data_IF_358982418664
#
_entry.id   IF_358982418664
#
_cell.length_a   1.000
_cell.length_b   1.000
_cell.length_c   1.000
_cell.angle_alpha   90.00
_cell.angle_beta   90.00
_cell.angle_gamma   90.00
#
_symmetry.space_group_name_H-M   'P 1'
#
loop_
_entity.id
_entity.type
_entity.pdbx_description
1 polymer ?
#
# COMPACT_ATOMS: atom_id res chain seq x y z
N UNK A 1 2.57 1.63 -5.74
CA UNK A 1 3.71 1.98 -5.73
C UNK A 1 4.67 2.24 -4.82
N UNK A 2 4.43 1.94 -3.40
CA UNK A 2 5.25 2.12 -2.29
C UNK A 2 5.58 1.04 -2.10
N UNK A 3 4.98 0.32 -1.78
CA UNK A 3 4.87 -1.31 -1.27
C UNK A 3 5.73 -1.91 -2.38
N UNK A 4 6.12 -2.01 -3.60
CA UNK A 4 7.05 -2.07 -4.62
C UNK A 4 8.55 -1.68 -4.45
N UNK A 5 8.23 -0.61 -3.87
CA UNK A 5 9.74 0.05 -3.48
C UNK A 5 10.49 -0.21 -2.41
N UNK A 6 9.36 -0.68 -1.24
CA UNK A 6 9.69 -1.49 0.13
C UNK A 6 10.27 -3.06 -0.17
N UNK A 7 9.55 -3.27 -1.27
CA UNK A 7 10.23 -4.82 -1.26
C UNK A 7 11.69 -4.99 -2.36
N UNK A 8 11.64 -3.80 -3.06
CA UNK A 8 12.84 -4.04 -4.24
C UNK A 8 13.74 -3.80 -2.59
N UNK A 9 13.61 -2.44 -2.28
CA UNK A 9 14.72 -2.13 -1.21
C UNK A 9 14.87 -3.51 0.13
N UNK A 10 14.18 -3.87 0.18
CA UNK A 10 14.20 -5.26 1.37
C UNK A 10 15.03 -6.52 0.50
N UNK A 11 15.06 -6.82 -0.24
CA UNK A 11 15.52 -7.81 -1.28
C UNK A 11 17.11 -6.89 -1.28
N UNK A 12 16.91 -5.45 -1.77
CA UNK A 12 18.49 -5.20 -1.81
C UNK A 12 19.42 -5.60 -0.47
N UNK A 13 19.00 -4.92 0.81
CA UNK A 13 19.76 -5.46 1.96
C UNK A 13 19.44 -6.43 2.24
N UNK A 14 18.68 -7.96 2.07
CA UNK A 14 18.75 -9.23 2.15
C UNK A 14 20.26 -9.42 1.71
N UNK A 15 20.73 -8.92 0.30
CA UNK A 15 21.10 -9.04 -0.09
C UNK A 15 22.89 -8.23 0.19
N UNK A 16 23.16 -7.15 0.75
CA UNK A 16 23.62 -6.51 1.46
C UNK A 16 24.24 -6.72 2.73
N UNK A 17 23.34 -8.17 3.27
CA UNK A 17 23.70 -8.64 4.68
C UNK A 17 23.39 -9.81 4.90
N UNK A 18 23.84 -10.61 4.21
CA UNK A 18 23.68 -12.09 4.32
C UNK A 18 23.55 -12.25 5.32
N UNK A 19 22.91 -13.36 5.93
CA UNK A 19 22.41 -13.65 7.53
C UNK A 19 21.89 -13.16 8.18
N UNK A 20 21.54 -11.63 8.37
CA UNK A 20 20.60 -10.84 9.10
C UNK A 20 18.97 -10.87 8.13
N UNK A 21 18.73 -10.52 9.20
CA UNK A 21 16.78 -10.62 9.21
C UNK A 21 16.46 -9.27 8.81
N UNK A 22 16.09 -8.73 7.59
CA UNK A 22 15.48 -7.28 7.01
C UNK A 22 14.37 -7.39 7.57
N UNK A 23 14.23 -6.43 8.37
CA UNK A 23 12.69 -5.91 9.02
C UNK A 23 12.34 -4.69 8.60
N UNK A 24 10.98 -5.04 7.69
CA UNK A 24 10.55 -3.71 7.13
C UNK A 24 9.50 -2.61 8.06
N UNK A 25 10.05 -1.13 8.64
CA UNK A 25 9.91 -0.55 9.25
C UNK A 25 8.50 -0.18 9.53
N UNK A 26 8.20 0.51 7.49
CA UNK A 26 7.20 0.85 7.84
C UNK A 26 6.80 1.53 6.33
N UNK A 27 5.52 2.13 5.83
CA UNK A 27 5.42 2.85 4.94
C UNK A 27 4.93 3.77 4.63
N UNK A 28 5.98 5.31 4.52
CA UNK A 28 5.24 6.75 4.95
C UNK A 28 4.64 7.71 3.94
N UNK A 29 4.11 8.56 4.16
CA UNK A 29 3.67 9.65 3.15
C UNK A 29 4.25 10.60 4.22
N UNK A 30 5.09 11.82 3.47
CA UNK A 30 5.47 12.82 4.48
C UNK A 30 4.76 14.06 3.24
N UNK A 31 3.67 15.08 4.01
CA UNK A 31 2.68 16.03 3.64
C UNK A 31 4.08 17.39 3.19
N UNK A 32 4.28 17.86 2.40
CA UNK A 32 5.69 18.81 1.82
C UNK A 32 4.46 20.02 1.86
N UNK A 33 3.54 20.52 2.70
CA UNK A 33 2.57 21.48 2.25
C UNK A 33 3.30 22.80 3.28
N UNK A 34 3.63 23.52 3.51
CA UNK A 34 3.41 24.71 3.82
C UNK A 34 2.14 24.72 5.23
N UNK A 35 2.71 24.56 6.50
CA UNK A 35 1.74 24.53 7.41
C UNK A 35 1.33 25.82 7.47
N UNK A 36 -0.11 26.07 7.60
CA UNK A 36 -0.92 27.00 7.85
C UNK A 36 -1.67 26.53 9.33
N UNK A 37 -0.63 28.12 10.63
CA UNK A 37 -1.62 27.49 12.28
C UNK A 37 -2.25 28.72 11.98
N UNK A 38 -3.92 28.77 12.31
CA UNK A 38 -4.87 29.50 12.62
C UNK A 38 -5.14 29.53 14.07
N UNK A 39 -4.70 31.00 14.36
CA UNK A 39 -4.79 31.23 15.66
C UNK A 39 -5.72 31.97 16.12
N UNK A 40 -7.05 31.57 16.84
CA UNK A 40 -7.86 32.40 17.29
C UNK A 40 -7.38 33.90 17.91
N UNK A 41 -7.92 34.80 17.56
CA UNK A 41 -7.40 36.40 18.43
C UNK A 41 -7.36 36.85 19.41
N UNK A 42 -8.48 36.06 20.05
CA UNK A 42 -8.96 36.17 21.16
C UNK A 42 -8.01 35.62 22.61
N UNK A 43 -7.17 34.35 21.68
CA UNK A 43 -6.50 33.27 22.58
C UNK A 43 -4.68 33.94 21.50
N UNK A 44 -3.88 34.50 22.37
CA UNK A 44 -2.61 34.46 21.35
C UNK A 44 -1.96 33.39 21.81
N UNK A 45 -1.94 32.28 21.28
CA UNK A 45 -0.89 30.66 21.02
C UNK A 45 0.52 31.34 21.56
N UNK A 46 1.10 30.76 22.41
CA UNK A 46 2.70 30.89 22.63
C UNK A 46 3.60 30.57 21.46
N UNK A 47 4.69 30.88 20.94
CA UNK A 47 5.21 30.31 20.09
C UNK A 47 6.08 29.07 19.55
N UNK A 48 5.60 28.17 21.46
CA UNK A 48 6.05 26.95 21.63
C UNK A 48 4.58 26.31 20.83
N UNK A 49 3.39 26.72 21.31
CA UNK A 49 2.11 25.95 21.21
C UNK A 49 2.03 25.98 19.23
N UNK A 50 2.09 27.04 18.77
CA UNK A 50 2.78 27.43 17.11
C UNK A 50 3.16 26.35 16.57
N UNK A 51 4.44 26.02 17.23
CA UNK A 51 5.86 25.09 16.50
C UNK A 51 5.28 23.88 16.90
N UNK A 52 4.76 23.38 18.27
CA UNK A 52 3.83 22.00 18.25
C UNK A 52 2.76 21.71 17.44
N UNK A 53 2.11 22.65 17.04
CA UNK A 53 0.50 22.37 15.93
C UNK A 53 1.47 22.65 14.64
N UNK A 54 2.48 22.89 14.02
CA UNK A 54 3.43 23.03 13.13
C UNK A 54 3.98 21.36 13.06
N UNK A 55 4.23 20.90 13.44
CA UNK A 55 5.40 19.51 13.92
C UNK A 55 4.19 18.35 14.02
N UNK A 56 2.79 18.80 14.63
CA UNK A 56 1.63 17.93 14.11
C UNK A 56 1.16 18.11 13.36
N UNK A 57 0.96 18.58 11.93
CA UNK A 57 0.74 19.29 10.55
C UNK A 57 1.61 18.45 10.22
N UNK A 58 3.24 18.35 9.89
CA UNK A 58 4.01 17.66 9.10
C UNK A 58 4.42 16.85 10.11
N UNK A 59 3.46 15.84 10.69
CA UNK A 59 4.01 14.51 11.35
C UNK A 59 3.80 13.58 10.01
N UNK A 60 4.77 12.48 9.62
CA UNK A 60 4.26 11.42 8.73
C UNK A 60 3.43 10.40 8.85
N UNK A 61 2.25 10.24 7.90
CA UNK A 61 1.58 9.32 7.98
C UNK A 61 1.96 8.22 7.10
N UNK A 62 1.11 7.01 7.22
CA UNK A 62 1.50 5.61 6.68
C UNK A 62 0.88 4.71 7.34
N UNK A 63 1.44 2.95 7.27
CA UNK A 63 1.33 1.83 7.93
C UNK A 63 3.24 1.70 8.28
N UNK A 64 2.80 2.03 9.76
CA UNK A 64 4.60 1.48 11.01
C UNK A 64 4.19 0.13 11.24
N UNK A 65 5.33 -0.73 11.19
CA UNK A 65 5.72 -2.19 12.06
C UNK A 65 4.95 -1.82 13.36
N UNK A 66 4.00 -3.22 13.86
CA UNK A 66 3.86 -2.67 14.96
C UNK A 66 4.76 -3.28 16.17
N UNK A 67 5.91 -4.07 15.80
CA UNK A 67 6.96 -4.03 17.04
C UNK A 67 7.44 -3.35 17.43
N UNK A 68 7.53 -3.16 19.01
CA UNK A 68 7.98 -1.97 19.44
C UNK A 68 9.42 -1.91 19.56
N UNK A 69 10.37 -2.59 19.04
CA UNK A 69 11.83 -2.41 19.01
C UNK A 69 11.74 -1.59 17.57
N UNK A 70 11.41 -2.10 16.53
CA UNK A 70 11.51 -1.41 15.33
C UNK A 70 10.80 0.50 15.91
N UNK A 71 9.57 0.71 16.49
CA UNK A 71 9.23 1.98 16.95
C UNK A 71 10.04 2.22 17.51
N UNK A 72 10.57 1.96 18.41
CA UNK A 72 11.77 2.42 19.27
C UNK A 72 12.91 3.11 18.60
N UNK A 73 13.24 2.64 17.05
CA UNK A 73 14.52 2.86 16.20
C UNK A 73 13.80 3.89 15.57
N UNK A 74 12.94 4.40 15.51
CA UNK A 74 12.12 5.25 14.78
C UNK A 74 11.82 6.28 15.48
N UNK A 75 11.30 6.44 16.42
CA UNK A 75 11.00 7.26 17.91
C UNK A 75 11.73 6.71 19.09
N UNK A 76 13.01 7.18 19.39
CA UNK A 76 13.23 7.30 20.84
C UNK A 76 12.99 7.35 21.91
N UNK A 77 12.72 8.98 21.29
CA UNK A 77 11.56 9.91 22.46
C UNK A 77 10.08 9.27 22.81
N UNK A 78 9.53 8.72 22.22
CA UNK A 78 8.01 8.15 21.95
C UNK A 78 7.22 7.99 24.00
N UNK A 79 7.10 8.63 24.28
CA UNK A 79 5.94 8.48 25.52
C UNK A 79 4.80 7.98 25.64
N UNK A 80 4.11 8.77 24.63
CA UNK A 80 2.62 8.67 24.89
C UNK A 80 2.42 8.77 23.30
N UNK A 81 2.33 9.77 22.32
CA UNK A 81 1.94 10.04 21.14
C UNK A 81 3.09 10.65 20.42
N UNK A 82 3.73 9.74 19.44
CA UNK A 82 5.03 10.15 18.27
C UNK A 82 4.87 11.62 17.82
N UNK A 83 5.79 12.60 17.50
CA UNK A 83 5.57 13.67 16.96
C UNK A 83 5.72 13.41 15.20
N UNK A 84 6.56 12.44 15.46
CA UNK A 84 7.29 11.99 13.99
C UNK A 84 6.88 10.98 13.33
N UNK A 85 5.98 9.49 13.52
CA UNK A 85 5.06 8.69 12.92
C UNK A 85 4.15 8.57 13.86
N UNK A 86 2.35 7.73 12.56
CA UNK A 86 1.41 7.40 12.94
C UNK A 86 1.23 6.37 14.23
N UNK A 87 1.97 6.51 15.64
CA UNK A 87 2.25 5.81 16.76
C UNK A 87 1.70 6.35 17.78
N UNK A 88 0.76 5.85 18.79
CA UNK A 88 0.45 6.21 20.26
C UNK A 88 0.62 5.01 21.03
N UNK A 89 1.28 5.36 22.35
CA UNK A 89 1.61 4.52 23.53
C UNK A 89 0.88 4.57 24.86
N UNK A 90 0.25 3.48 25.62
CA UNK A 90 0.29 3.72 26.81
C UNK A 90 0.12 2.68 27.37
N UNK A 91 1.13 3.13 28.74
CA UNK A 91 1.85 2.32 29.37
C UNK A 91 2.69 1.06 28.85
N UNK A 92 3.59 1.84 27.81
CA UNK A 92 4.65 0.79 27.02
C UNK A 92 3.71 -0.08 25.99
N UNK A 93 2.72 -0.14 25.52
CA UNK A 93 1.79 -0.87 24.43
C UNK A 93 1.08 0.05 23.55
N UNK A 94 0.83 -0.40 22.50
CA UNK A 94 0.34 0.19 21.04
C UNK A 94 -0.93 0.67 21.58
N UNK A 95 -1.79 2.09 21.12
CA UNK A 95 -2.69 2.04 21.45
C UNK A 95 -3.22 1.77 19.46
N UNK A 96 -3.91 0.89 19.33
CA UNK A 96 -4.47 0.59 17.60
C UNK A 96 -5.36 1.28 17.62
N UNK A 97 -6.61 2.44 18.04
CA UNK A 97 -7.49 2.69 17.66
C UNK A 97 -6.98 4.05 17.48
N UNK A 98 -5.42 4.74 17.66
CA UNK A 98 -4.58 6.08 17.63
C UNK A 98 -3.21 5.70 17.00
N UNK A 99 -3.27 4.88 16.64
CA UNK A 99 -2.11 4.37 15.70
C UNK A 99 -2.44 3.79 13.97
N UNK A 100 -1.39 3.86 13.22
CA UNK A 100 -1.65 3.30 11.95
C UNK A 100 -0.42 2.37 11.83
N UNK A 101 -0.66 0.57 12.25
CA UNK A 101 -0.03 -0.12 13.01
C UNK A 101 -0.25 -1.43 11.72
N UNK A 102 0.53 -2.30 11.47
CA UNK A 102 0.31 -3.58 11.05
C UNK A 102 1.40 -4.59 11.24
N UNK A 103 0.88 -5.81 11.97
CA UNK A 103 1.82 -6.88 12.05
C UNK A 103 3.05 -7.19 11.12
N UNK A 104 4.05 -7.60 10.91
CA UNK A 104 4.78 -8.15 10.23
C UNK A 104 4.17 -9.27 9.46
N UNK A 105 3.00 -9.92 9.46
CA UNK A 105 2.50 -10.88 8.94
C UNK A 105 1.93 -9.92 7.99
N UNK A 106 1.19 -9.32 8.43
CA UNK A 106 0.35 -8.13 7.68
C UNK A 106 1.10 -7.66 6.54
N UNK A 107 2.28 -7.19 6.82
CA UNK A 107 3.37 -6.64 5.45
C UNK A 107 3.53 -7.59 4.83
N UNK A 108 3.66 -8.76 5.11
CA UNK A 108 3.84 -10.04 4.16
C UNK A 108 2.34 -10.27 3.55
N UNK A 109 1.83 -10.32 3.59
CA UNK A 109 0.02 -10.03 3.29
C UNK A 109 -0.14 -8.91 2.30
N UNK A 110 0.36 -7.85 2.78
CA UNK A 110 0.19 -6.69 1.53
C UNK A 110 1.11 -6.59 0.25
N UNK A 111 2.48 -7.33 0.25
CA UNK A 111 3.41 -7.79 -0.59
C UNK A 111 3.39 -8.35 -1.16
N UNK A 112 2.87 -9.92 -1.18
CA UNK A 112 2.22 -10.96 -1.67
C UNK A 112 1.15 -10.58 -2.87
N UNK A 113 0.02 -9.67 -1.91
CA UNK A 113 -1.07 -9.25 -2.82
C UNK A 113 -0.43 -8.12 -3.88
N UNK A 114 0.16 -7.07 -3.33
CA UNK A 114 0.52 -6.34 -4.45
C UNK A 114 1.56 -6.62 -5.64
N UNK A 115 2.23 -8.00 -5.25
CA UNK A 115 3.35 -8.91 -6.58
C UNK A 115 2.19 -9.67 -7.13
N UNK A 116 1.06 -10.06 -6.34
CA UNK A 116 -0.21 -10.72 -7.42
C UNK A 116 -0.60 -9.33 -8.36
N UNK A 117 -1.35 -8.47 -7.87
CA UNK A 117 -2.00 -7.71 -8.89
C UNK A 117 -1.01 -6.90 -10.00
N UNK A 118 0.42 -6.77 -9.75
CA UNK A 118 1.39 -6.41 -10.77
C UNK A 118 1.23 -7.49 -11.65
N UNK A 119 1.24 -9.15 -11.44
CA UNK A 119 1.79 -9.86 -12.09
C UNK A 119 0.17 -9.80 -13.14
N UNK A 120 -0.70 -10.35 -12.37
CA UNK A 120 -2.27 -10.09 -13.28
C UNK A 120 -2.44 -8.80 -14.20
N UNK A 121 -2.27 -7.76 -13.45
CA UNK A 121 -2.37 -6.51 -14.35
C UNK A 121 -0.75 -6.77 -15.95
N UNK A 122 -0.23 -7.15 -15.47
CA UNK A 122 1.00 -7.42 -16.73
C UNK A 122 0.34 -8.71 -17.15
N UNK A 123 -0.04 -9.43 -17.23
CA UNK A 123 -1.22 -10.51 -18.45
C UNK A 123 -2.25 -9.97 -18.90
N UNK A 124 -3.07 -8.82 -18.09
CA UNK A 124 -3.53 -8.40 -19.06
C UNK A 124 -3.40 -7.47 -20.07
N UNK A 125 -2.60 -6.73 -19.32
CA UNK A 125 -1.40 -6.15 -20.90
C UNK A 125 -1.03 -6.66 -22.14
N UNK A 126 -0.51 -8.11 -21.22
CA UNK A 126 0.25 -8.51 -22.74
C UNK A 126 -1.08 -9.55 -23.53
N UNK A 127 -2.17 -10.18 -22.74
CA UNK A 127 -3.24 -10.60 -23.58
C UNK A 127 -4.35 -9.39 -24.10
N UNK A 128 -3.67 -8.28 -24.58
CA UNK A 128 -4.59 -6.72 -25.03
C UNK A 128 -5.48 -6.60 -24.48
N UNK A 129 -5.98 -6.82 -22.60
CA UNK A 129 -7.18 -6.63 -22.75
C UNK A 129 -7.27 -4.74 -22.75
N UNK A 130 -8.01 -4.57 -23.38
CA UNK A 130 -8.37 -2.83 -23.86
C UNK A 130 -9.49 -2.37 -23.02
N UNK A 131 -10.33 -3.45 -21.97
CA UNK A 131 -11.58 -3.11 -21.23
C UNK A 131 -11.57 -1.85 -20.60
N UNK A 132 -12.58 -0.81 -20.94
CA UNK A 132 -12.67 0.37 -20.21
C UNK A 132 -13.32 0.36 -18.90
N UNK A 133 -13.02 0.28 -18.10
CA UNK A 133 -13.69 -0.66 -16.33
C UNK A 133 -13.19 0.34 -15.27
N UNK A 134 -13.10 1.42 -15.20
CA UNK A 134 -12.90 2.97 -14.57
C UNK A 134 -12.98 2.28 -12.88
N UNK A 135 -12.29 2.75 -11.76
CA UNK A 135 -13.07 2.47 -10.56
C UNK A 135 -13.65 3.59 -9.82
N UNK A 136 -14.50 3.40 -9.08
CA UNK A 136 -15.51 4.33 -8.28
C UNK A 136 -15.85 3.59 -6.78
N UNK A 137 -15.03 4.85 -6.00
CA UNK A 137 -15.02 4.31 -4.50
C UNK A 137 -16.05 5.20 -3.87
N UNK A 138 -16.10 5.09 -2.45
CA UNK A 138 -16.62 6.38 -1.60
C UNK A 138 -16.38 8.06 -1.94
N UNK A 139 -14.93 7.83 -1.99
CA UNK A 139 -14.13 9.36 -2.25
C UNK A 139 -14.12 10.03 -3.29
N UNK A 140 -14.45 8.66 -4.58
CA UNK A 140 -14.62 9.68 -5.92
C UNK A 140 -14.09 8.13 -6.60
N UNK A 141 -14.04 8.71 -8.44
CA UNK A 141 -13.65 7.88 -9.20
C UNK A 141 -12.38 8.17 -9.79
N UNK A 142 -12.39 7.27 -10.60
CA UNK A 142 -10.74 7.08 -11.57
C UNK A 142 -11.38 8.41 -12.58
N UNK A 143 -12.05 9.14 -12.93
CA UNK A 143 -12.79 9.62 -13.87
C UNK A 143 -12.84 11.26 -13.87
N UNK A 144 -12.47 11.01 -12.03
CA UNK A 144 -13.06 12.67 -11.61
C UNK A 144 -11.63 13.34 -12.46
N UNK A 145 -10.50 13.31 -12.09
CA UNK A 145 -9.23 14.12 -12.73
C UNK A 145 -8.88 13.19 -13.82
N UNK A 146 -9.29 12.15 -14.63
CA UNK A 146 -8.83 11.57 -15.75
C UNK A 146 -8.28 12.85 -16.83
N UNK A 147 -7.21 13.04 -17.48
CA UNK A 147 -6.79 13.66 -18.30
C UNK A 147 -7.29 13.04 -20.15
N UNK A 148 -7.93 12.03 -20.15
CA UNK A 148 -7.94 11.40 -21.08
C UNK A 148 -9.72 11.38 -21.29
N UNK A 149 -9.67 12.14 -20.56
CA UNK A 149 -12.04 11.87 -20.34
C UNK A 149 -12.12 11.94 -21.54
N UNK A 150 -12.05 13.26 -22.17
CA UNK A 150 -12.43 13.64 -23.45
C UNK A 150 -12.07 12.48 -24.83
N UNK A 151 -11.38 11.79 -24.87
CA UNK A 151 -11.17 10.74 -25.90
C UNK A 151 -11.22 9.09 -25.48
N UNK A 152 -11.37 8.91 -24.02
CA UNK A 152 -11.92 7.76 -23.37
C UNK A 152 -13.11 6.89 -24.22
N UNK A 153 -14.20 7.95 -24.16
CA UNK A 153 -15.69 7.58 -24.88
C UNK A 153 -16.47 7.57 -23.19
N UNK A 154 -16.01 7.00 -22.01
CA UNK A 154 -16.24 6.13 -21.14
C UNK A 154 -17.72 7.45 -20.69
N UNK A 155 -18.56 6.52 -20.75
CA UNK A 155 -20.12 6.97 -20.39
C UNK A 155 -21.01 5.66 -19.43
N UNK A 156 -21.25 5.79 -18.60
CA UNK A 156 -22.22 4.76 -17.73
C UNK A 156 -23.40 5.42 -18.16
N UNK A 157 -24.10 5.54 -18.56
CA UNK A 157 -24.90 5.93 -19.33
C UNK A 157 -25.70 4.58 -20.64
N UNK A 158 -24.61 4.06 -21.26
CA UNK A 158 -24.22 3.59 -22.55
C UNK A 158 -24.30 2.35 -22.49
N UNK A 159 -24.79 1.57 -22.77
CA UNK A 159 -24.99 -0.08 -22.19
C UNK A 159 -23.23 -0.97 -22.68
N UNK A 160 -22.92 -1.59 -21.75
CA UNK A 160 -21.66 -1.88 -22.10
C UNK A 160 -20.41 -1.55 -21.32
N UNK A 161 -20.58 0.07 -20.94
CA UNK A 161 -19.75 0.95 -19.83
C UNK A 161 -20.27 0.29 -18.21
N UNK A 162 -19.34 0.02 -17.59
CA UNK A 162 -19.98 -0.24 -16.03
C UNK A 162 -18.31 0.43 -15.15
N UNK A 163 -19.05 0.75 -14.15
CA UNK A 163 -17.77 1.12 -12.86
C UNK A 163 -17.08 -0.03 -12.37
N UNK A 164 -16.29 -0.27 -12.01
CA UNK A 164 -15.79 -1.52 -10.52
C UNK A 164 -16.32 -0.72 -9.61
N UNK A 165 -17.74 -1.16 -8.94
CA UNK A 165 -17.62 -0.15 -7.48
C UNK A 165 -16.66 -0.87 -5.81
N UNK A 166 -15.47 -0.15 -5.76
CA UNK A 166 -15.46 -0.13 -3.91
C UNK A 166 -16.09 0.00 -3.00
N UNK A 167 -17.07 -0.96 -2.27
CA UNK A 167 -17.35 -0.53 -1.09
C UNK A 167 -16.56 -0.07 -0.12
N UNK A 168 -17.20 0.57 0.57
CA UNK A 168 -16.52 0.44 1.67
C UNK A 168 -16.37 -0.40 2.68
N UNK A 169 -15.05 -1.33 2.99
CA UNK A 169 -14.82 -2.52 3.72
C UNK A 169 -14.02 -1.91 4.83
N UNK A 170 -14.63 -2.92 6.26
CA UNK A 170 -13.94 -2.47 7.39
C UNK A 170 -12.11 -2.69 7.29
N UNK A 171 -11.63 -2.31 7.82
CA UNK A 171 -9.94 -2.89 7.69
C UNK A 171 -9.74 -4.14 7.80
N UNK A 172 -9.99 -4.61 9.02
CA UNK A 172 -9.74 -6.39 9.51
C UNK A 172 -10.37 -6.75 7.56
N UNK A 173 -11.23 -6.85 7.17
CA UNK A 173 -11.81 -7.47 6.18
C UNK A 173 -10.99 -7.46 5.19
N UNK A 174 -9.96 -6.36 4.94
CA UNK A 174 -9.49 -5.92 3.86
C UNK A 174 -8.15 -6.71 3.84
N UNK A 175 -7.88 -7.07 5.16
CA UNK A 175 -6.73 -7.49 5.19
C UNK A 175 -7.11 -9.27 5.35
N UNK A 176 -8.43 -10.07 5.42
CA UNK A 176 -8.67 -11.05 5.01
C UNK A 176 -8.97 -11.76 3.64
N UNK A 177 -9.61 -10.35 3.14
CA UNK A 177 -9.55 -10.20 1.45
C UNK A 177 -8.17 -10.63 0.95
N UNK A 178 -7.33 -9.94 0.99
CA UNK A 178 -5.69 -9.76 0.40
C UNK A 178 -5.46 -11.30 0.67
N UNK A 179 -5.51 -11.58 1.96
CA UNK A 179 -4.98 -13.13 2.23
C UNK A 179 -5.57 -13.95 1.39
N UNK A 180 -6.78 -14.16 1.30
CA UNK A 180 -7.60 -15.25 0.58
C UNK A 180 -7.07 -15.12 -0.80
N UNK A 181 -7.26 -13.40 -1.41
CA UNK A 181 -6.86 -13.57 -2.89
C UNK A 181 -5.02 -14.04 -3.18
N UNK A 182 -4.33 -13.79 -1.86
CA UNK A 182 -3.04 -14.91 -2.24
C UNK A 182 -2.68 -15.94 -2.15
N UNK A 183 -3.83 -16.96 -1.42
CA UNK A 183 -3.96 -18.15 -1.03
C UNK A 183 -4.48 -19.07 -2.24
N UNK A 184 -5.37 -18.47 -3.12
CA UNK A 184 -6.03 -18.96 -4.33
C UNK A 184 -5.24 -19.35 -5.19
N UNK A 185 -4.08 -18.53 -5.87
CA UNK A 185 -3.08 -18.71 -6.45
C UNK A 185 -2.18 -19.96 -6.35
N UNK A 186 -1.76 -20.11 -4.83
CA UNK A 186 -0.66 -21.13 -4.66
C UNK A 186 -1.16 -22.39 -5.34
N UNK A 187 -2.02 -22.93 -5.47
CA UNK A 187 -2.80 -23.74 -6.20
C UNK A 187 -2.95 -24.21 -7.54
N UNK A 188 -2.66 -22.99 -8.28
CA UNK A 188 -2.86 -22.85 -9.39
C UNK A 188 -1.83 -22.83 -9.89
N UNK A 189 -0.60 -22.59 -9.51
CA UNK A 189 0.70 -22.45 -9.82
C UNK A 189 1.65 -23.33 -9.93
N UNK A 190 0.92 -24.60 -8.76
CA UNK A 190 1.59 -26.16 -8.90
C UNK A 190 0.90 -27.02 -9.94
N UNK A 191 -0.41 -25.94 -10.96
CA UNK A 191 -0.84 -27.40 -11.94
C UNK A 191 -0.23 -26.60 -13.47
N UNK A 192 0.72 -25.95 -13.60
CA UNK A 192 1.14 -25.64 -14.94
C UNK A 192 2.58 -26.08 -14.73
N UNK A 193 3.20 -26.54 -13.83
CA UNK A 193 4.72 -26.71 -13.65
C UNK A 193 4.39 -27.99 -14.57
N UNK A 194 3.73 -28.83 -14.60
CA UNK A 194 3.51 -30.62 -15.16
C UNK A 194 3.16 -30.64 -16.42
N UNK A 195 2.93 -29.80 -17.40
CA UNK A 195 2.37 -29.84 -18.40
C UNK A 195 3.09 -29.48 -19.39
N UNK A 196 4.89 -28.84 -19.02
CA UNK A 196 5.35 -28.21 -20.22
C UNK A 196 6.92 -29.12 -20.43
N UNK A 197 7.05 -30.17 -19.38
CA UNK A 197 7.45 -31.15 -19.78
C UNK A 197 7.69 -32.36 -21.24
N UNK A 198 6.79 -32.46 -21.77
CA UNK A 198 6.35 -33.03 -23.06
C UNK A 198 6.20 -32.59 -24.59
N UNK A 199 6.92 -31.52 -24.75
CA UNK A 199 7.00 -31.17 -26.03
C UNK A 199 8.33 -30.80 -26.62
N UNK A 200 9.58 -31.42 -26.42
CA UNK A 200 11.24 -31.31 -27.68
C UNK A 200 11.36 -32.32 -28.00
N UNK A 201 10.78 -32.43 -29.07
CA UNK A 201 11.20 -33.30 -30.47
C UNK A 201 10.32 -33.36 -31.28
N UNK A 202 10.59 -32.32 -32.33
CA UNK A 202 10.46 -32.74 -33.64
C UNK A 202 10.91 -30.95 -34.66
N UNK A 203 12.28 -31.63 -34.99
CA UNK A 203 12.58 -30.98 -35.33
C UNK A 203 12.23 -31.36 -36.95
N UNK A 204 11.82 -29.89 -37.91
CA UNK A 204 11.35 -29.14 -38.82
C UNK A 204 12.31 -28.38 -39.78
N UNK A 205 13.00 -29.06 -40.67
CA UNK A 205 13.60 -28.59 -41.63
C UNK A 205 12.82 -27.78 -42.25
N UNK A 206 13.34 -26.48 -42.83
CA UNK A 206 12.51 -25.46 -43.75
C UNK A 206 14.21 -25.87 -45.23
N UNK A 207 13.29 -25.80 -46.24
CA UNK A 207 14.38 -25.68 -47.11
C UNK A 207 14.06 -24.35 -47.73
#
# INVERSE_FOLDING_TARGET
KRQVYMDAVTELEERKHPGKEVVPAGIFYYNIKDPLVDTDKENAETPEEIEKEILRQLRMNGLVNSDLEVISHMDRAIEKKSGVIPVALKDGMIQENYSSVASGRRFEILKNYVRRQLACSGREILDGNTAVEPYKGAAGSACDYCPYHGVCGFDAKVAGYRFRKFPAIQAEKIWEKMSEATEEDGDTAGRTADTDAGMAENGGKWE
#
